data_IF_524340053195
#
_entry.id   IF_524340053195
#
_cell.length_a   1.000
_cell.length_b   1.000
_cell.length_c   1.000
_cell.angle_alpha   90.00
_cell.angle_beta   90.00
_cell.angle_gamma   90.00
#
_symmetry.space_group_name_H-M   'P 1'
#
loop_
_entity.id
_entity.type
_entity.pdbx_description
1 polymer ?
#
# COMPACT_ATOMS: atom_id res chain seq x y z
N UNK A 1 5.73 11.31 -2.66
CA UNK A 1 5.73 9.43 -2.85
C UNK A 1 4.53 9.04 -3.21
N UNK A 2 5.38 8.00 -4.18
CA UNK A 2 3.77 7.06 -4.67
C UNK A 2 3.77 5.95 -3.81
N UNK A 3 2.75 5.80 -3.20
CA UNK A 3 2.35 4.26 -2.32
C UNK A 3 1.40 3.51 -3.26
N UNK A 4 1.82 2.14 -2.94
CA UNK A 4 0.91 0.81 -3.48
C UNK A 4 -0.05 0.43 -2.45
N UNK A 5 -1.51 0.43 -2.06
CA UNK A 5 -2.30 -0.41 -1.24
C UNK A 5 -2.54 -2.05 -1.69
N UNK A 6 -2.03 -2.50 -1.06
CA UNK A 6 -2.86 -3.87 -1.06
C UNK A 6 -3.87 -4.50 0.10
N UNK A 7 -5.21 -4.82 -0.85
CA UNK A 7 -6.26 -5.67 -0.19
C UNK A 7 -6.64 -4.72 0.08
N UNK A 8 -8.06 -4.55 1.52
CA UNK A 8 -9.34 -3.78 1.20
C UNK A 8 -10.39 -4.03 0.96
N UNK A 9 -11.41 -2.92 0.60
CA UNK A 9 -13.22 -3.24 0.06
C UNK A 9 -12.80 -2.64 -1.24
N UNK A 10 -13.20 -3.21 -2.58
CA UNK A 10 -13.50 -2.77 -3.83
C UNK A 10 -14.00 -1.10 -3.50
N UNK A 11 -15.23 -0.85 -2.82
CA UNK A 11 -16.54 0.35 -3.05
C UNK A 11 -14.98 1.25 -1.95
N UNK A 12 -13.93 1.19 -1.38
CA UNK A 12 -13.14 2.18 -0.77
C UNK A 12 -12.09 2.35 -1.62
N UNK A 13 -11.62 1.79 -2.19
CA UNK A 13 -10.43 1.70 -3.37
C UNK A 13 -10.37 3.37 -3.15
N UNK A 14 -11.33 4.43 -4.32
CA UNK A 14 -11.47 5.27 -4.48
C UNK A 14 -11.27 6.46 -3.49
N UNK A 15 -11.29 5.67 -2.09
CA UNK A 15 -11.65 6.83 -1.00
C UNK A 15 -9.98 6.50 -0.24
N UNK A 16 -9.10 5.22 -0.73
CA UNK A 16 -7.90 5.26 -0.18
C UNK A 16 -7.12 6.56 -0.76
N UNK A 17 -7.56 6.02 -2.50
CA UNK A 17 -6.41 7.46 -2.95
C UNK A 17 -7.05 8.98 -2.65
N UNK A 18 -8.32 8.77 -2.10
CA UNK A 18 -8.26 10.17 -1.80
C UNK A 18 -7.50 10.72 -0.18
N UNK A 19 -7.55 9.53 0.32
CA UNK A 19 -6.61 9.59 1.69
C UNK A 19 -5.46 9.87 1.51
N UNK A 20 -4.91 8.60 0.79
CA UNK A 20 -3.52 9.75 0.32
C UNK A 20 -3.17 10.63 -0.40
N UNK A 21 -3.85 11.13 -1.18
CA UNK A 21 -3.79 12.43 -2.11
C UNK A 21 -3.80 13.34 -1.56
N UNK A 22 -4.59 13.63 0.11
CA UNK A 22 -4.68 14.41 0.96
C UNK A 22 -3.17 14.81 1.40
N UNK A 23 -2.48 13.56 1.98
CA UNK A 23 -1.41 13.37 2.42
C UNK A 23 -0.31 13.62 1.37
N UNK A 24 -0.92 14.07 -0.07
CA UNK A 24 0.27 14.51 -1.42
C UNK A 24 0.74 13.50 -1.11
N UNK A 25 0.34 12.07 -1.78
CA UNK A 25 1.04 11.28 -2.18
C UNK A 25 0.13 10.44 -3.40
N UNK A 26 0.77 10.13 -4.12
CA UNK A 26 0.18 9.29 -5.55
C UNK A 26 -0.17 8.30 -5.22
N UNK A 27 -1.07 7.35 -5.54
CA UNK A 27 -0.98 5.98 -4.68
C UNK A 27 -1.83 5.02 -6.12
N UNK A 28 -1.63 3.61 -5.87
CA UNK A 28 -2.69 2.73 -6.78
C UNK A 28 -2.95 1.99 -5.76
N UNK A 29 -4.28 1.40 -5.90
CA UNK A 29 -4.86 0.54 -5.03
C UNK A 29 -5.38 -0.61 -5.61
N UNK A 30 -4.79 -1.78 -5.04
CA UNK A 30 -5.57 -3.45 -5.55
C UNK A 30 -6.00 -4.13 -3.88
N UNK A 31 -7.40 -3.96 -4.54
CA UNK A 31 -8.51 -4.52 -3.49
C UNK A 31 -8.71 -5.96 -4.08
N UNK A 32 -8.40 -6.43 -5.53
CA UNK A 32 -8.45 -7.45 -6.06
C UNK A 32 -6.77 -7.81 -6.72
N UNK A 33 -6.97 -9.07 -7.05
CA UNK A 33 -5.52 -9.60 -7.70
C UNK A 33 -6.27 -9.56 -9.27
N UNK A 34 -5.27 -8.60 -9.92
CA UNK A 34 -4.85 -8.52 -11.45
C UNK A 34 -3.86 -9.42 -12.12
N UNK A 35 -4.29 -10.26 -13.56
CA UNK A 35 -3.75 -10.95 -13.93
C UNK A 35 -1.86 -10.89 -14.26
N UNK A 36 -1.33 -9.32 -13.77
CA UNK A 36 -0.30 -9.11 -14.05
C UNK A 36 -0.06 -8.03 -12.62
N UNK A 37 -0.25 -8.57 -11.53
CA UNK A 37 -0.40 -7.85 -10.66
C UNK A 37 1.13 -7.41 -10.13
N UNK A 38 2.50 -8.79 -9.92
CA UNK A 38 3.55 -8.30 -9.64
C UNK A 38 4.01 -7.09 -11.03
N UNK A 39 3.68 -6.82 -11.40
CA UNK A 39 4.38 -6.14 -12.89
C UNK A 39 3.56 -4.65 -12.40
N UNK A 40 2.68 -4.85 -12.19
CA UNK A 40 1.53 -3.44 -12.07
C UNK A 40 2.15 -2.89 -10.74
N UNK A 41 2.50 -3.39 -9.62
CA UNK A 41 2.96 -2.92 -7.88
C UNK A 41 3.90 -1.63 -8.56
N UNK A 42 5.14 -2.34 -9.47
CA UNK A 42 6.16 -1.37 -9.57
C UNK A 42 6.82 -1.15 -8.35
N UNK A 43 8.02 0.22 -8.64
CA UNK A 43 8.78 0.42 -7.56
C UNK A 43 8.32 1.48 -7.12
N UNK A 44 7.23 1.26 -6.11
CA UNK A 44 6.63 2.73 -4.80
C UNK A 44 7.84 2.70 -4.10
N UNK A 45 7.65 4.15 -3.60
CA UNK A 45 8.55 4.53 -2.46
C UNK A 45 8.05 3.83 -0.72
N UNK A 46 6.67 3.21 -1.09
CA UNK A 46 6.32 2.39 -0.28
C UNK A 46 5.13 1.37 -0.75
N UNK A 47 5.08 0.44 0.13
CA UNK A 47 3.43 -0.93 0.04
C UNK A 47 3.10 -0.68 1.37
N UNK A 48 1.89 -0.61 1.32
CA UNK A 48 0.57 -0.87 2.48
C UNK A 48 -0.19 -1.86 2.47
N UNK A 49 0.00 -2.79 3.22
CA UNK A 49 -0.69 -4.37 2.89
C UNK A 49 -1.87 -4.38 4.08
N UNK A 50 -3.43 -4.61 4.05
CA UNK A 50 -4.14 -4.80 4.51
C UNK A 50 -4.15 -5.71 4.74
N UNK A 51 -3.74 -7.08 5.70
CA UNK A 51 -3.82 -8.11 5.98
C UNK A 51 -4.49 -8.74 6.36
N UNK A 52 -5.77 -8.26 7.14
CA UNK A 52 -6.94 -8.83 7.38
C UNK A 52 -8.09 -9.33 5.99
N UNK A 53 -7.21 -8.20 4.75
CA UNK A 53 -8.27 -8.47 3.85
C UNK A 53 -7.20 -9.22 2.04
N UNK A 54 -6.04 -9.06 2.43
CA UNK A 54 -5.33 -9.40 1.62
C UNK A 54 -5.22 -10.97 0.97
N UNK A 55 -5.39 -11.50 -0.08
CA UNK A 55 -5.06 -13.00 -0.54
C UNK A 55 -3.84 -12.98 0.04
N UNK A 56 -3.45 -13.89 0.35
CA UNK A 56 -2.05 -14.90 0.08
C UNK A 56 -1.41 -14.60 -0.76
N UNK A 57 -1.86 -15.12 -1.59
CA UNK A 57 -1.07 -14.91 -3.51
C UNK A 57 -0.97 -13.18 -3.46
N UNK A 58 -2.01 -12.44 -3.19
CA UNK A 58 -1.17 -11.42 -3.27
C UNK A 58 0.02 -10.43 -2.36
N UNK A 59 -0.44 -10.68 -1.00
CA UNK A 59 0.62 -10.98 -0.28
C UNK A 59 2.20 -11.76 -0.26
N UNK A 60 2.27 -12.62 -1.46
CA UNK A 60 3.02 -13.35 -1.49
C UNK A 60 3.79 -12.48 -2.55
N UNK A 61 2.87 -12.00 -3.69
CA UNK A 61 3.73 -11.32 -4.86
C UNK A 61 4.28 -9.74 -4.18
N UNK A 62 3.64 -9.38 -3.15
CA UNK A 62 4.09 -8.08 -2.76
C UNK A 62 5.36 -8.35 -1.86
N UNK A 63 5.74 -9.37 -1.12
CA UNK A 63 7.07 -9.52 -0.91
C UNK A 63 7.89 -10.24 -1.66
N UNK A 64 8.06 -10.46 -2.54
CA UNK A 64 8.53 -10.89 -3.81
C UNK A 64 9.19 -9.91 -4.56
N UNK A 65 7.91 -8.65 -4.81
CA UNK A 65 8.36 -6.94 -5.06
C UNK A 65 9.14 -6.54 -4.39
N UNK A 66 8.96 -6.39 -2.99
CA UNK A 66 9.71 -5.76 -1.90
C UNK A 66 10.82 -5.99 -1.97
N UNK A 67 11.37 -7.69 -1.52
CA UNK A 67 12.79 -8.17 -1.64
C UNK A 67 13.57 -8.01 -2.91
N UNK A 68 13.07 -7.82 -4.13
CA UNK A 68 13.72 -7.48 -5.92
C UNK A 68 14.46 -6.47 -5.51
N UNK A 69 12.98 -5.13 -5.03
CA UNK A 69 13.70 -3.83 -5.39
C UNK A 69 13.78 -3.02 -3.75
N UNK A 70 13.90 -3.55 -3.01
CA UNK A 70 14.03 -2.57 -1.87
C UNK A 70 13.16 -1.70 -1.85
N UNK A 71 12.09 -2.41 -1.65
CA UNK A 71 10.91 -1.35 -1.38
C UNK A 71 10.57 -1.41 0.12
N UNK A 72 10.28 -0.69 1.30
CA UNK A 72 9.33 -0.94 2.26
C UNK A 72 8.19 -1.51 2.35
N UNK A 73 7.61 -2.01 3.41
CA UNK A 73 6.22 -2.51 3.13
C UNK A 73 5.53 -2.62 5.03
N UNK A 74 4.58 -1.73 4.67
CA UNK A 74 3.58 -1.76 6.03
C UNK A 74 2.63 -2.71 5.80
N UNK A 75 2.23 -3.40 7.19
CA UNK A 75 1.25 -4.62 7.37
C UNK A 75 0.13 -3.70 7.88
N UNK A 76 -0.79 -3.40 7.73
CA UNK A 76 -2.03 -3.22 8.55
C UNK A 76 -3.24 -4.09 8.67
N UNK A 77 -3.41 -4.61 9.80
CA UNK A 77 -4.81 -5.64 9.98
C UNK A 77 -6.04 -5.08 9.24
N UNK A 78 -6.47 -4.04 9.73
CA UNK A 78 -7.71 -3.16 9.49
C UNK A 78 -7.51 -2.69 8.01
N UNK A 79 -8.29 -2.93 7.12
CA UNK A 79 -8.79 -1.86 6.07
C UNK A 79 -9.21 -0.32 6.36
N UNK A 80 -10.12 0.07 7.44
CA UNK A 80 -10.36 0.88 7.82
C UNK A 80 -9.80 2.25 7.25
N UNK A 81 -10.69 3.38 7.03
CA UNK A 81 -9.91 5.09 7.04
C UNK A 81 -8.98 5.02 7.67
N UNK A 82 -9.43 4.67 9.26
CA UNK A 82 -8.88 5.74 10.34
C UNK A 82 -7.08 4.62 10.24
N UNK A 83 -6.96 3.51 10.43
CA UNK A 83 -5.64 2.67 10.24
C UNK A 83 -4.80 3.61 9.30
N UNK A 84 -5.71 3.82 8.17
CA UNK A 84 -4.71 4.05 6.93
C UNK A 84 -4.26 5.20 7.43
N UNK A 85 -4.76 6.44 7.79
CA UNK A 85 -4.75 7.74 8.14
C UNK A 85 -3.61 7.42 9.07
N UNK A 86 -4.16 7.32 10.10
CA UNK A 86 -2.84 6.76 11.64
C UNK A 86 -1.49 6.41 10.67
N UNK A 87 -1.45 5.23 10.18
CA UNK A 87 0.09 4.85 9.25
C UNK A 87 0.30 6.26 8.56
N UNK A 88 -0.13 6.96 7.24
CA UNK A 88 0.15 7.94 6.76
C UNK A 88 0.63 9.57 7.78
N UNK A 89 0.12 9.46 9.01
CA UNK A 89 0.41 10.80 9.58
C UNK A 89 1.65 10.11 10.32
N UNK A 90 2.25 8.58 10.88
CA UNK A 90 3.38 8.23 11.62
C UNK A 90 4.36 8.38 10.51
N UNK A 91 4.08 8.14 9.09
CA UNK A 91 5.20 8.01 7.70
C UNK A 91 5.69 9.83 7.82
N UNK A 92 4.48 10.62 7.91
CA UNK A 92 5.04 12.19 7.89
C UNK A 92 5.96 12.20 8.76
N UNK A 93 5.69 11.74 9.92
CA UNK A 93 6.66 12.38 11.72
C UNK A 93 7.78 11.52 11.17
N UNK A 94 8.14 10.41 10.70
CA UNK A 94 9.25 9.64 10.38
C UNK A 94 9.89 10.38 9.17
N UNK A 95 10.80 11.18 9.16
CA UNK A 95 11.66 11.36 7.90
C UNK A 95 12.38 10.34 6.99
N UNK A 96 12.05 9.58 6.45
CA UNK A 96 12.77 8.88 5.53
C UNK A 96 13.86 9.07 4.74
N UNK A 97 15.03 8.85 5.80
CA UNK A 97 15.87 9.77 5.45
C UNK A 97 16.61 8.34 4.26
N UNK A 98 16.26 9.02 3.31
CA UNK A 98 17.14 8.40 1.97
C UNK A 98 18.76 8.46 2.52
N UNK A 99 19.61 7.42 3.17
CA UNK A 99 20.80 7.09 2.68
C UNK A 99 21.16 7.08 1.93
#
# INVERSE_FOLDING_TARGET
MSIVIVGGNDRMATRYQDICKSFNHKSKVFTQMPADFENKLGTPDLMVVFTGTCSHKMLGAVKKSSEKNGVPVEHVHSSSVSALKQLLTDIKGRKYVRS
#
